data_IF_720771594744
#
_entry.id   IF_720771594744
#
_cell.length_a   1.000
_cell.length_b   1.000
_cell.length_c   1.000
_cell.angle_alpha   90.00
_cell.angle_beta   90.00
_cell.angle_gamma   90.00
#
_symmetry.space_group_name_H-M   'P 1'
#
loop_
_entity.id
_entity.type
_entity.pdbx_description
1 polymer ?
#
# COMPACT_ATOMS: atom_id res chain seq x y z
N UNK A 1 -36.48 -74.00 -28.42
CA UNK A 1 -37.33 -73.03 -28.63
C UNK A 1 -36.61 -71.68 -28.90
N UNK A 2 -36.40 -71.01 -30.06
CA UNK A 2 -35.48 -69.70 -30.28
C UNK A 2 -36.65 -68.95 -30.73
N UNK A 3 -37.20 -67.89 -30.45
CA UNK A 3 -37.77 -66.91 -30.76
C UNK A 3 -37.08 -65.95 -31.23
N UNK A 4 -36.99 -65.56 -32.02
CA UNK A 4 -36.44 -64.07 -33.52
C UNK A 4 -37.17 -63.22 -32.62
N UNK A 5 -35.55 -61.80 -32.91
CA UNK A 5 -35.99 -61.06 -32.60
C UNK A 5 -37.01 -59.68 -33.21
N UNK A 6 -37.87 -58.75 -32.81
CA UNK A 6 -39.15 -58.16 -33.40
C UNK A 6 -38.02 -56.69 -33.50
N UNK A 7 -38.15 -56.14 -34.68
CA UNK A 7 -37.72 -54.83 -35.07
C UNK A 7 -38.20 -53.51 -34.07
N UNK A 8 -37.44 -53.21 -33.34
CA UNK A 8 -38.02 -52.08 -32.75
C UNK A 8 -37.67 -50.60 -33.03
N UNK A 9 -38.77 -50.20 -33.44
CA UNK A 9 -38.66 -48.68 -34.62
C UNK A 9 -38.10 -47.56 -33.29
N UNK A 10 -36.53 -47.02 -33.15
CA UNK A 10 -36.47 -46.12 -32.52
C UNK A 10 -36.76 -44.95 -32.63
N UNK A 11 -38.21 -44.29 -31.98
CA UNK A 11 -38.38 -42.85 -32.37
C UNK A 11 -37.57 -42.07 -31.82
N UNK A 12 -36.66 -41.29 -32.71
CA UNK A 12 -35.75 -40.37 -31.76
C UNK A 12 -36.63 -39.03 -31.58
N UNK A 13 -38.08 -38.90 -30.58
CA UNK A 13 -38.08 -37.39 -30.39
C UNK A 13 -37.05 -36.63 -29.63
N UNK A 14 -36.55 -35.15 -30.82
CA UNK A 14 -35.60 -34.53 -30.86
C UNK A 14 -36.80 -33.47 -29.98
N UNK A 15 -36.09 -33.23 -28.59
CA UNK A 15 -36.82 -32.03 -27.91
C UNK A 15 -35.82 -30.49 -28.70
N UNK A 16 -35.94 -29.93 -29.33
CA UNK A 16 -36.05 -28.50 -29.68
C UNK A 16 -35.97 -28.04 -28.16
N UNK A 17 -35.11 -27.59 -27.57
CA UNK A 17 -35.61 -26.57 -26.46
C UNK A 17 -34.93 -25.18 -26.91
N UNK A 18 -35.91 -24.29 -27.00
CA UNK A 18 -35.52 -23.28 -27.63
C UNK A 18 -34.96 -22.56 -26.37
N UNK A 19 -33.23 -22.14 -26.45
CA UNK A 19 -32.80 -21.35 -25.61
C UNK A 19 -32.81 -19.91 -25.63
N UNK A 20 -33.73 -19.32 -25.17
CA UNK A 20 -33.64 -17.55 -25.17
C UNK A 20 -32.60 -17.20 -24.42
N UNK A 21 -31.40 -17.01 -25.29
CA UNK A 21 -30.35 -15.74 -24.69
C UNK A 21 -31.07 -15.04 -24.40
N UNK A 22 -30.28 -14.67 -23.07
CA UNK A 22 -30.87 -13.51 -23.10
C UNK A 22 -29.75 -12.30 -23.69
N UNK A 23 -30.92 -10.94 -23.91
CA UNK A 23 -29.67 -10.11 -24.80
C UNK A 23 -28.99 -9.36 -24.34
N UNK A 24 -27.74 -9.27 -24.84
CA UNK A 24 -26.40 -9.23 -23.88
C UNK A 24 -26.90 -7.71 -23.10
N UNK A 25 -26.79 -7.48 -22.19
CA UNK A 25 -27.46 -5.89 -21.44
C UNK A 25 -25.68 -4.87 -21.54
N UNK A 26 -25.80 -4.03 -22.88
CA UNK A 26 -25.03 -3.45 -22.79
C UNK A 26 -24.75 -2.31 -22.39
N UNK A 27 -25.00 -2.85 -20.72
CA UNK A 27 -24.33 -1.50 -19.88
C UNK A 27 -22.81 -1.38 -19.93
N UNK A 28 -22.30 -0.15 -20.87
CA UNK A 28 -21.42 0.33 -20.26
C UNK A 28 -21.09 0.74 -18.67
N UNK A 29 -20.60 -0.56 -18.07
CA UNK A 29 -20.43 0.05 -16.48
C UNK A 29 -19.62 0.90 -16.57
N UNK A 30 -19.93 2.61 -16.54
CA UNK A 30 -18.85 3.85 -16.30
C UNK A 30 -18.36 3.58 -15.21
N UNK A 31 -16.86 2.81 -15.63
CA UNK A 31 -15.73 3.09 -14.35
C UNK A 31 -16.11 4.45 -13.66
N UNK A 32 -16.40 4.29 -12.48
CA UNK A 32 -16.24 5.48 -11.73
C UNK A 32 -14.56 6.49 -12.14
N UNK A 33 -14.76 7.59 -12.41
CA UNK A 33 -13.86 8.63 -12.71
C UNK A 33 -12.60 8.19 -12.15
N UNK A 34 -11.44 7.85 -11.90
CA UNK A 34 -10.41 7.85 -11.46
C UNK A 34 -9.57 8.80 -10.90
N UNK A 35 -9.28 9.05 -9.66
CA UNK A 35 -8.52 10.03 -9.39
C UNK A 35 -7.43 10.02 -10.06
N UNK A 36 -6.69 11.78 -10.60
CA UNK A 36 -5.38 11.70 -10.62
C UNK A 36 -4.35 11.66 -9.86
N UNK A 37 -4.60 12.10 -8.83
CA UNK A 37 -3.54 11.89 -7.87
C UNK A 37 -4.33 11.58 -6.53
N UNK A 38 -3.73 10.81 -5.32
CA UNK A 38 -4.08 10.33 -4.05
C UNK A 38 -2.77 10.45 -3.24
N UNK A 39 -3.37 11.70 -2.22
CA UNK A 39 -1.85 12.19 -1.16
C UNK A 39 -2.70 11.26 -0.04
N UNK A 40 -1.90 10.68 0.40
CA UNK A 40 -1.38 9.73 1.57
C UNK A 40 -0.79 10.43 2.66
N UNK A 41 -0.88 10.75 3.74
CA UNK A 41 -0.39 11.39 4.87
C UNK A 41 -0.92 11.08 6.23
N UNK A 42 0.61 10.65 6.70
CA UNK A 42 0.45 10.43 8.25
C UNK A 42 1.24 10.85 9.04
N UNK A 43 0.63 11.92 10.32
CA UNK A 43 0.87 12.38 11.17
C UNK A 43 1.63 11.74 12.41
N UNK A 44 2.81 11.73 12.41
CA UNK A 44 3.44 10.97 13.10
C UNK A 44 2.85 11.32 14.52
N UNK A 45 3.06 10.26 15.27
CA UNK A 45 2.48 10.38 16.73
C UNK A 45 1.23 10.98 16.95
N UNK A 46 0.17 11.19 15.90
CA UNK A 46 -1.04 12.07 16.48
C UNK A 46 -1.79 11.30 16.63
N UNK A 47 -2.76 11.32 17.80
CA UNK A 47 -3.99 11.11 18.07
C UNK A 47 -4.85 11.30 17.77
N UNK A 48 -5.61 10.36 17.75
CA UNK A 48 -7.40 11.10 17.50
C UNK A 48 -7.61 12.00 18.17
N UNK A 49 -7.92 12.08 19.42
CA UNK A 49 -8.76 13.54 20.23
C UNK A 49 -7.71 14.93 19.94
N UNK A 50 -6.80 14.77 19.45
CA UNK A 50 -5.95 16.26 18.80
C UNK A 50 -6.94 16.72 17.88
N UNK A 51 -7.77 15.58 17.04
CA UNK A 51 -8.56 16.48 16.14
C UNK A 51 -9.70 17.52 16.90
N UNK A 52 -10.73 17.21 18.02
CA UNK A 52 -11.29 17.66 18.88
C UNK A 52 -10.70 18.72 19.76
N UNK A 53 -9.67 18.51 20.48
CA UNK A 53 -9.29 19.05 21.71
C UNK A 53 -8.64 20.63 21.36
N UNK A 54 -8.38 20.40 20.35
CA UNK A 54 -8.12 21.44 19.30
C UNK A 54 -8.58 22.27 18.17
N UNK A 55 -9.92 22.07 18.06
CA UNK A 55 -10.95 22.20 17.38
C UNK A 55 -10.49 23.97 16.80
N UNK A 56 -10.66 24.43 18.02
CA UNK A 56 -10.95 26.05 18.20
C UNK A 56 -10.06 26.80 17.67
N UNK A 57 -8.52 25.71 17.12
CA UNK A 57 -7.54 26.78 16.71
C UNK A 57 -7.04 26.44 15.90
N UNK A 58 -8.17 25.32 15.19
CA UNK A 58 -7.60 25.07 13.63
C UNK A 58 -8.81 26.00 12.68
N UNK A 59 -7.70 26.71 11.60
CA UNK A 59 -8.64 27.34 10.31
C UNK A 59 -9.90 27.14 9.94
N UNK A 60 -10.71 28.39 10.14
CA UNK A 60 -11.82 27.94 9.81
C UNK A 60 -11.95 27.98 7.79
N UNK A 61 -10.88 27.93 7.38
CA UNK A 61 -10.84 27.42 5.88
C UNK A 61 -9.98 26.45 5.49
N UNK A 62 -10.29 24.98 5.40
CA UNK A 62 -9.44 24.23 5.00
C UNK A 62 -8.81 23.35 5.80
N UNK A 63 -7.48 22.69 5.60
CA UNK A 63 -6.61 21.66 7.04
C UNK A 63 -8.07 21.15 7.88
N UNK A 64 -7.71 20.38 9.22
CA UNK A 64 -8.42 19.28 9.52
C UNK A 64 -9.88 19.48 9.77
N UNK A 65 -10.38 20.53 9.61
CA UNK A 65 -11.91 20.85 10.04
C UNK A 65 -12.56 20.50 8.28
N UNK A 66 -12.15 21.08 7.11
CA UNK A 66 -12.37 20.46 5.75
C UNK A 66 -12.36 18.96 5.76
N UNK A 67 -11.43 18.06 6.52
CA UNK A 67 -11.51 16.87 6.08
C UNK A 67 -12.61 16.24 7.09
N UNK A 68 -13.06 16.76 8.26
CA UNK A 68 -13.89 16.43 9.29
C UNK A 68 -15.15 16.51 8.44
N UNK A 69 -15.52 18.02 8.18
CA UNK A 69 -16.95 18.25 7.36
C UNK A 69 -17.13 17.51 5.98
N UNK A 70 -16.33 17.59 5.21
CA UNK A 70 -16.59 17.23 3.68
C UNK A 70 -15.81 15.95 3.56
N UNK A 71 -15.31 15.30 3.99
CA UNK A 71 -14.65 13.92 4.01
C UNK A 71 -15.46 12.91 4.96
N UNK A 72 -15.03 11.86 5.03
CA UNK A 72 -14.99 10.78 5.78
C UNK A 72 -14.26 10.42 6.75
N UNK A 73 -14.71 10.45 8.29
CA UNK A 73 -14.10 9.95 9.44
C UNK A 73 -13.95 8.51 10.38
N UNK A 74 -13.11 7.71 10.08
CA UNK A 74 -13.36 6.49 10.78
C UNK A 74 -12.61 6.83 12.13
N UNK A 75 -13.38 7.02 13.15
CA UNK A 75 -13.52 7.26 14.41
C UNK A 75 -12.87 5.78 15.40
N UNK A 76 -13.45 4.91 15.17
CA UNK A 76 -12.91 3.93 15.99
C UNK A 76 -12.04 3.15 15.25
N UNK A 77 -10.64 3.45 14.35
CA UNK A 77 -9.86 2.73 13.79
C UNK A 77 -8.73 2.57 14.71
N UNK A 78 -8.63 1.18 14.76
CA UNK A 78 -7.18 1.15 16.12
C UNK A 78 -5.87 0.21 15.53
N UNK A 79 -5.18 0.32 16.38
CA UNK A 79 -3.77 -0.24 15.55
C UNK A 79 -3.85 -2.08 16.28
N UNK A 80 -4.41 -2.89 15.23
CA UNK A 80 -4.43 -4.01 15.33
C UNK A 80 -3.02 -4.96 15.92
N UNK A 81 -2.00 -4.75 16.65
CA UNK A 81 -1.16 -5.35 16.57
C UNK A 81 0.13 -4.27 17.55
N UNK A 82 1.23 -4.83 17.90
CA UNK A 82 1.72 -4.12 19.19
C UNK A 82 3.15 -4.80 18.41
N UNK A 83 4.68 -4.02 18.37
CA UNK A 83 4.52 -2.58 19.05
C UNK A 83 3.99 -1.56 18.46
N UNK A 84 3.33 -0.33 19.13
CA UNK A 84 3.38 0.55 17.95
C UNK A 84 3.67 1.75 17.92
N UNK A 85 4.90 1.10 17.04
CA UNK A 85 5.87 2.15 16.64
C UNK A 85 5.99 2.70 15.16
N UNK A 86 6.66 3.78 14.94
CA UNK A 86 6.49 4.19 13.52
C UNK A 86 6.75 3.26 12.36
N UNK A 87 7.76 2.52 12.42
CA UNK A 87 7.95 1.37 11.27
C UNK A 87 7.00 0.49 10.99
N UNK A 88 6.18 0.13 11.91
CA UNK A 88 5.02 -1.11 12.38
C UNK A 88 4.19 -0.21 11.88
N UNK A 89 3.73 0.97 12.36
CA UNK A 89 2.48 2.16 11.66
C UNK A 89 3.07 2.24 10.13
N UNK A 90 3.79 2.98 9.89
CA UNK A 90 3.38 3.38 8.07
C UNK A 90 3.34 1.88 7.15
N UNK A 91 4.39 0.98 7.47
CA UNK A 91 4.46 -0.90 6.65
C UNK A 91 3.06 -1.20 6.71
N UNK A 92 1.79 -0.94 8.00
CA UNK A 92 0.60 -1.54 8.23
C UNK A 92 -0.26 -0.98 7.63
N UNK A 93 -0.25 0.27 7.47
CA UNK A 93 -1.41 1.12 6.82
C UNK A 93 -1.28 1.01 5.21
N UNK A 94 0.13 0.96 4.48
CA UNK A 94 0.40 1.31 2.97
C UNK A 94 0.06 -0.41 2.72
N UNK A 95 0.26 -1.46 3.80
CA UNK A 95 0.31 -2.73 2.79
C UNK A 95 -0.79 -3.76 3.39
N UNK A 96 -1.60 -2.75 3.82
CA UNK A 96 -2.68 -3.49 4.77
C UNK A 96 -3.12 -4.91 5.68
N UNK A 97 -1.56 -5.01 6.14
CA UNK A 97 -1.45 -6.46 6.83
C UNK A 97 -0.62 -5.55 8.26
N UNK A 98 -0.10 -6.89 8.72
CA UNK A 98 0.33 -6.90 10.39
C UNK A 98 1.61 -7.02 10.51
N UNK A 99 2.47 -6.20 11.70
CA UNK A 99 4.29 -6.60 11.45
C UNK A 99 4.52 -8.17 10.91
N UNK A 100 3.61 -9.19 12.06
CA UNK A 100 4.24 -10.46 11.44
C UNK A 100 3.37 -10.90 10.13
N UNK A 101 3.26 -10.40 9.56
CA UNK A 101 3.59 -10.70 7.59
C UNK A 101 4.01 -9.74 6.84
N UNK A 102 4.58 -8.53 7.16
CA UNK A 102 4.91 -7.64 6.20
C UNK A 102 6.41 -7.49 6.86
N UNK A 103 6.78 -7.77 8.14
CA UNK A 103 8.26 -8.24 8.09
C UNK A 103 8.84 -7.13 9.20
N UNK A 104 8.05 -6.21 9.48
CA UNK A 104 8.70 -4.34 9.84
C UNK A 104 7.96 -4.94 11.42
N UNK A 105 8.94 -5.47 11.78
CA UNK A 105 8.45 -5.67 13.79
C UNK A 105 9.26 -4.47 14.63
N UNK A 106 9.61 -3.46 14.31
CA UNK A 106 10.11 -2.42 15.26
C UNK A 106 11.00 -1.28 14.02
N UNK A 107 10.78 -0.29 15.15
CA UNK A 107 11.73 0.42 14.16
C UNK A 107 13.58 -0.19 13.98
N UNK A 108 13.88 -0.65 15.12
CA UNK A 108 15.12 -1.82 14.73
C UNK A 108 14.46 -3.27 15.43
N UNK A 109 15.20 -3.99 15.34
CA UNK A 109 14.95 -5.43 15.73
C UNK A 109 16.35 -6.34 15.79
N UNK A 110 16.68 -7.67 16.52
CA UNK A 110 17.30 -8.05 16.75
C UNK A 110 17.33 -9.12 15.91
N UNK A 111 18.55 -8.99 15.19
CA UNK A 111 18.83 -10.31 13.66
C UNK A 111 19.28 -11.73 14.01
N UNK A 112 19.06 -12.34 14.49
CA UNK A 112 19.81 -13.67 15.15
C UNK A 112 20.74 -14.53 14.43
N UNK A 113 20.54 -14.45 12.73
CA UNK A 113 21.79 -14.41 12.07
C UNK A 113 22.81 -13.94 12.21
N UNK A 114 22.24 -12.41 11.79
CA UNK A 114 23.59 -11.33 12.27
C UNK A 114 24.18 -11.22 13.50
N UNK A 115 23.44 -11.56 14.41
CA UNK A 115 23.60 -11.49 16.15
C UNK A 115 24.03 -9.98 16.44
N UNK A 116 23.18 -9.06 15.76
CA UNK A 116 23.11 -7.69 15.78
C UNK A 116 21.78 -7.04 15.78
N UNK A 117 21.67 -5.77 16.41
CA UNK A 117 20.10 -5.13 16.09
C UNK A 117 20.64 -4.35 14.87
N UNK A 118 19.27 -4.48 13.77
CA UNK A 118 18.85 -4.58 12.51
C UNK A 118 18.02 -3.14 12.34
N UNK A 119 18.34 -2.11 11.97
CA UNK A 119 17.86 -0.92 12.00
C UNK A 119 16.53 -1.06 10.49
N UNK A 120 15.22 -0.56 10.75
CA UNK A 120 13.72 -0.86 9.92
C UNK A 120 14.22 -0.97 8.32
N UNK A 121 15.00 0.18 7.95
CA UNK A 121 15.32 0.41 6.58
C UNK A 121 16.88 0.27 5.97
N UNK A 122 17.89 -0.55 6.87
CA UNK A 122 19.18 -0.07 6.53
C UNK A 122 19.40 -1.42 6.02
N UNK A 123 20.16 -0.67 4.71
CA UNK A 123 20.59 -1.33 3.51
C UNK A 123 21.91 -1.01 3.12
N UNK A 124 23.03 -1.87 3.72
CA UNK A 124 24.56 -1.63 3.45
C UNK A 124 24.73 -1.30 2.02
N UNK A 125 24.09 -2.13 1.05
CA UNK A 125 24.25 -2.06 -0.37
C UNK A 125 23.91 -1.16 -0.96
N UNK A 126 23.37 0.07 -0.52
CA UNK A 126 23.18 1.19 -1.38
C UNK A 126 23.81 1.98 -0.93
N UNK A 127 23.70 3.47 -1.50
CA UNK A 127 24.88 4.05 -1.40
C UNK A 127 24.05 5.73 -1.34
N UNK A 128 24.28 6.61 -0.17
CA UNK A 128 23.18 7.72 -0.23
C UNK A 128 23.60 8.57 -2.05
N UNK A 129 22.42 9.12 -2.11
CA UNK A 129 22.24 10.12 -2.85
C UNK A 129 21.67 11.60 -2.78
N UNK A 130 22.85 12.57 -2.95
CA UNK A 130 22.29 13.95 -2.60
C UNK A 130 23.12 14.67 -1.53
N UNK A 131 24.42 13.16 -0.44
CA UNK A 131 25.34 13.70 0.38
C UNK A 131 26.29 12.65 0.26
N UNK A 132 27.22 13.33 1.09
CA UNK A 132 28.48 12.09 1.37
C UNK A 132 28.55 11.01 2.74
N UNK A 133 27.07 11.65 3.51
CA UNK A 133 26.86 11.12 4.46
C UNK A 133 26.38 9.14 4.32
N UNK A 134 26.38 8.79 5.36
CA UNK A 134 25.76 7.25 5.48
C UNK A 134 24.24 7.35 5.64
N UNK A 135 23.21 8.56 5.65
CA UNK A 135 21.96 8.41 6.10
C UNK A 135 21.26 8.04 5.33
N UNK A 136 22.07 7.59 3.84
CA UNK A 136 21.43 7.32 2.70
C UNK A 136 21.52 5.60 2.08
N UNK A 137 22.09 5.11 3.11
CA UNK A 137 22.06 3.75 3.38
C UNK A 137 21.01 3.09 3.93
N UNK A 138 20.00 3.08 2.98
CA UNK A 138 18.53 3.12 3.63
C UNK A 138 17.50 2.48 2.59
N UNK A 139 16.92 1.59 2.32
CA UNK A 139 15.82 0.90 1.15
C UNK A 139 14.63 0.30 1.87
N UNK A 140 13.70 -0.19 1.11
CA UNK A 140 12.46 -0.94 1.38
C UNK A 140 12.76 -2.62 1.55
N UNK A 141 14.16 -3.17 1.33
CA UNK A 141 14.74 -4.39 1.18
C UNK A 141 13.91 -5.50 2.24
N UNK A 142 13.88 -4.53 3.87
CA UNK A 142 13.44 -5.67 4.77
C UNK A 142 11.43 -5.35 4.40
N UNK A 143 10.96 -4.94 4.06
CA UNK A 143 9.77 -5.29 3.75
C UNK A 143 9.58 -6.64 3.00
N UNK A 144 8.77 -7.07 3.50
CA UNK A 144 8.30 -8.22 3.01
C UNK A 144 7.08 -8.52 1.95
N UNK A 145 6.25 -7.50 1.76
CA UNK A 145 5.05 -7.68 1.10
C UNK A 145 4.93 -6.21 0.05
N UNK A 146 4.09 -6.33 -0.93
CA UNK A 146 3.91 -5.14 -1.59
C UNK A 146 2.71 -4.21 -0.82
N UNK A 147 3.42 -2.75 -1.27
CA UNK A 147 2.33 -2.24 -0.47
C UNK A 147 1.46 -1.10 -1.72
N UNK A 148 0.38 -0.68 -1.39
CA UNK A 148 -0.88 -0.42 -2.44
C UNK A 148 -0.03 0.73 -3.03
N UNK A 149 1.17 1.36 -2.91
CA UNK A 149 1.93 2.15 -4.14
C UNK A 149 2.61 1.49 -5.09
N UNK A 150 2.96 0.08 -4.49
CA UNK A 150 3.37 -0.89 -5.33
C UNK A 150 1.94 -1.64 -6.23
N UNK A 151 1.42 -2.02 -5.56
CA UNK A 151 -0.05 -2.28 -6.42
C UNK A 151 -0.90 -1.01 -7.48
N UNK A 152 0.04 -0.03 -7.08
CA UNK A 152 -0.69 1.15 -7.82
C UNK A 152 0.54 1.15 -9.54
N UNK A 153 1.65 1.04 -8.72
CA UNK A 153 3.04 0.94 -10.24
C UNK A 153 2.51 -0.70 -11.24
N UNK A 154 2.07 -1.20 -10.18
CA UNK A 154 2.03 -2.58 -11.35
C UNK A 154 0.68 -2.60 -11.92
N UNK A 155 -0.18 -1.69 -11.34
CA UNK A 155 -1.76 -1.81 -12.10
C UNK A 155 -2.20 -0.56 -13.63
N UNK A 156 -1.01 -0.14 -12.95
CA UNK A 156 -0.32 1.23 -14.24
C UNK A 156 0.79 0.73 -15.12
N UNK A 157 1.06 -0.26 -15.42
CA UNK A 157 2.10 -1.02 -16.03
C UNK A 157 3.20 0.00 -15.72
N UNK A 158 3.76 0.53 -14.66
CA UNK A 158 4.46 1.24 -14.12
C UNK A 158 4.49 2.52 -14.74
N UNK A 159 3.52 2.85 -15.57
CA UNK A 159 3.51 4.34 -15.87
C UNK A 159 2.71 5.68 -14.77
N UNK A 160 2.19 5.20 -13.81
CA UNK A 160 1.71 6.04 -12.53
C UNK A 160 3.30 6.12 -11.80
N UNK A 161 2.81 7.54 -11.30
CA UNK A 161 3.78 8.23 -10.12
C UNK A 161 3.45 7.82 -8.78
N UNK A 162 4.60 7.39 -7.89
CA UNK A 162 4.52 6.96 -6.61
C UNK A 162 5.82 8.34 -6.23
N UNK A 163 5.52 8.71 -5.02
CA UNK A 163 6.68 9.72 -4.05
C UNK A 163 6.70 9.38 -3.05
N UNK A 164 7.70 8.77 -1.71
CA UNK A 164 7.56 9.23 -0.90
C UNK A 164 8.08 10.13 -0.24
N UNK A 165 7.68 11.27 0.71
CA UNK A 165 8.36 12.62 1.50
C UNK A 165 8.28 12.58 2.83
N UNK A 166 9.37 12.41 3.32
CA UNK A 166 9.05 12.30 4.95
C UNK A 166 10.38 12.94 5.75
N UNK A 167 10.55 13.42 7.21
CA UNK A 167 11.49 13.50 7.65
C UNK A 167 12.59 12.59 7.98
N UNK A 168 11.82 11.82 8.29
CA UNK A 168 12.51 10.17 8.43
C UNK A 168 12.78 9.21 7.52
N UNK A 169 13.49 8.31 7.34
CA UNK A 169 13.58 7.35 6.18
C UNK A 169 12.88 6.62 6.18
N UNK A 170 12.08 5.97 7.33
CA UNK A 170 10.85 4.82 7.46
C UNK A 170 9.82 5.60 6.82
N UNK A 171 9.18 6.84 7.39
CA UNK A 171 8.23 7.69 7.00
C UNK A 171 8.39 7.49 5.45
N UNK A 172 9.04 7.56 4.51
CA UNK A 172 9.17 7.75 2.80
C UNK A 172 9.10 6.72 2.54
N UNK A 173 10.04 5.50 3.07
CA UNK A 173 10.29 4.13 2.34
C UNK A 173 9.60 3.70 2.31
N UNK A 174 8.62 3.05 3.79
CA UNK A 174 8.18 1.94 3.89
C UNK A 174 6.54 2.05 3.50
N UNK A 175 6.09 3.60 3.18
CA UNK A 175 4.63 3.84 2.35
C UNK A 175 4.96 3.87 1.07
N UNK A 176 6.11 4.50 0.66
CA UNK A 176 6.10 4.73 -0.95
C UNK A 176 6.41 2.74 -1.49
N UNK A 177 6.84 1.77 -0.82
CA UNK A 177 7.01 0.57 -1.26
C UNK A 177 8.44 0.46 -2.11
N UNK A 178 8.26 -0.72 -2.79
CA UNK A 178 9.34 -1.57 -3.27
C UNK A 178 9.62 -0.44 -5.10
N UNK A 179 8.43 -0.03 -5.27
CA UNK A 179 8.45 0.17 -6.86
C UNK A 179 8.99 1.48 -6.91
N UNK A 180 8.70 2.63 -5.93
CA UNK A 180 8.61 4.01 -6.22
C UNK A 180 9.55 4.30 -6.94
N UNK A 181 9.06 5.35 -8.27
CA UNK A 181 10.00 6.25 -8.48
C UNK A 181 10.83 7.42 -7.89
N UNK A 182 10.47 7.32 -6.36
CA UNK A 182 11.44 8.20 -5.63
C UNK A 182 10.95 8.14 -4.16
N UNK A 183 12.06 7.90 -2.99
CA UNK A 183 11.62 8.35 -1.53
C UNK A 183 13.04 9.15 -1.12
N UNK A 184 12.24 10.39 -0.31
CA UNK A 184 13.07 11.13 -0.31
C UNK A 184 13.05 11.69 1.72
N UNK A 185 13.95 11.65 1.98
CA UNK A 185 14.04 11.81 3.81
C UNK A 185 15.03 12.85 3.90
N UNK A 186 15.40 13.61 4.99
CA UNK A 186 15.83 14.71 5.38
C UNK A 186 17.05 13.97 6.39
N UNK A 187 18.46 14.39 5.69
CA UNK A 187 19.77 14.55 6.24
C UNK A 187 20.00 15.56 7.23
N UNK A 188 19.58 15.39 8.60
CA UNK A 188 20.29 16.41 9.54
C UNK A 188 21.78 16.84 9.59
N UNK A 189 22.28 15.87 8.92
CA UNK A 189 23.86 16.35 9.42
C UNK A 189 24.50 17.68 8.09
N UNK A 190 23.83 17.33 7.09
CA UNK A 190 23.90 18.10 5.74
C UNK A 190 22.75 19.33 5.56
N UNK A 191 21.90 19.23 6.18
CA UNK A 191 21.11 19.89 5.91
C UNK A 191 20.10 20.11 4.98
N UNK A 192 19.74 18.49 4.16
CA UNK A 192 19.75 18.53 2.79
C UNK A 192 18.60 17.35 2.75
N UNK A 193 17.44 17.42 1.82
CA UNK A 193 16.87 16.20 1.27
C UNK A 193 17.47 15.54 0.32
N UNK A 194 17.60 14.19 0.76
CA UNK A 194 18.34 12.70 -0.05
C UNK A 194 17.71 11.76 0.05
N UNK A 195 18.44 10.78 -1.12
CA UNK A 195 17.43 9.38 -1.23
C UNK A 195 18.36 8.42 -1.38
N UNK A 196 18.51 7.87 -1.87
CA UNK A 196 19.50 6.46 -2.03
C UNK A 196 19.75 5.55 -3.33
N UNK A 197 20.59 4.90 -3.79
CA UNK A 197 20.81 3.98 -5.01
C UNK A 197 20.01 3.18 -5.31
N UNK A 198 19.41 2.64 -4.42
CA UNK A 198 17.72 1.97 -4.62
C UNK A 198 16.84 2.87 -5.20
N UNK A 199 16.37 4.50 -5.41
CA UNK A 199 15.62 4.66 -6.48
C UNK A 199 16.16 5.57 -7.30
N UNK A 200 17.40 6.09 -6.90
CA UNK A 200 18.01 6.55 -8.36
C UNK A 200 19.52 6.52 -8.35
N UNK A 201 20.22 6.02 -9.54
CA UNK A 201 21.35 5.69 -9.58
C UNK A 201 22.15 6.89 -9.32
#
# INVERSE_FOLDING_TARGET
MRKAPIPGLLFAFLFVTSTWAQSPVSGTATRPPRPRLVVGFVLDQMRWDYLYRYADRFSEKGGFRRMLGEGHSCEQTLIPYTPTVTACGHSAVYTGTVPAINGITGNAWWDGQLRRTVYCTEDKSVSTVGSSSSQGKMSPKNLLVTSIADELRLATNFQGKVIGVAIKDRGAILPAGHSANGAYWYDNSVGSWITSSYYTP
#
